data_IF_531404699870
#
_entry.id   IF_531404699870
#
_cell.length_a   1.000
_cell.length_b   1.000
_cell.length_c   1.000
_cell.angle_alpha   90.00
_cell.angle_beta   90.00
_cell.angle_gamma   90.00
#
_symmetry.space_group_name_H-M   'P 1'
#
loop_
_entity.id
_entity.type
_entity.pdbx_description
1 polymer ?
#
# COMPACT_ATOMS: atom_id res chain seq x y z
N UNK A 1 -40.31 21.02 -45.11
CA UNK A 1 -40.32 20.67 -43.78
C UNK A 1 -38.77 20.65 -43.31
N UNK A 2 -38.35 20.89 -43.06
CA UNK A 2 -36.63 20.89 -42.95
C UNK A 2 -36.61 21.28 -41.33
N UNK A 3 -36.83 19.99 -40.31
CA UNK A 3 -36.25 20.62 -38.73
C UNK A 3 -35.19 19.61 -38.31
N UNK A 4 -34.08 20.05 -37.73
CA UNK A 4 -33.29 19.75 -36.51
C UNK A 4 -32.54 18.52 -36.55
N UNK A 5 -30.90 19.10 -37.92
CA UNK A 5 -30.09 17.66 -37.28
C UNK A 5 -29.27 18.83 -36.68
N UNK A 6 -29.34 18.69 -35.01
CA UNK A 6 -28.54 19.32 -34.20
C UNK A 6 -27.20 18.76 -34.35
N UNK A 7 -26.32 19.39 -35.08
CA UNK A 7 -25.05 19.06 -35.53
C UNK A 7 -24.32 18.42 -34.25
N UNK A 8 -23.76 17.28 -34.64
CA UNK A 8 -22.81 16.71 -33.63
C UNK A 8 -21.50 17.74 -33.40
N UNK A 9 -21.60 18.19 -34.12
CA UNK A 9 -20.51 19.68 -33.91
C UNK A 9 -20.61 20.41 -32.83
N UNK A 10 -21.96 20.83 -32.86
CA UNK A 10 -22.50 21.80 -32.10
C UNK A 10 -22.50 21.50 -30.49
N UNK A 11 -22.51 20.00 -30.43
CA UNK A 11 -22.57 19.54 -28.86
C UNK A 11 -21.11 18.83 -28.77
N UNK A 12 -20.30 18.74 -29.44
CA UNK A 12 -18.90 18.40 -29.38
C UNK A 12 -18.02 20.17 -29.34
N UNK A 13 -18.33 21.00 -29.85
CA UNK A 13 -17.59 22.69 -30.11
C UNK A 13 -18.36 22.86 -28.22
N UNK A 14 -19.83 23.01 -27.67
CA UNK A 14 -20.18 22.95 -26.73
C UNK A 14 -19.50 22.38 -25.68
N UNK A 15 -19.25 21.25 -25.34
CA UNK A 15 -18.51 20.39 -24.49
C UNK A 15 -17.13 20.96 -24.27
N UNK A 16 -16.34 21.03 -25.38
CA UNK A 16 -15.12 21.34 -25.75
C UNK A 16 -14.92 22.37 -25.12
N UNK A 17 -15.99 23.75 -24.78
CA UNK A 17 -15.47 24.76 -24.62
C UNK A 17 -16.09 24.94 -23.19
N UNK A 18 -17.12 23.90 -22.96
CA UNK A 18 -17.57 23.95 -21.09
C UNK A 18 -16.31 23.58 -20.27
N UNK A 19 -15.51 21.88 -21.13
CA UNK A 19 -14.01 21.64 -20.57
C UNK A 19 -12.83 22.74 -19.99
N UNK A 20 -12.65 23.52 -21.30
CA UNK A 20 -11.83 24.27 -21.42
C UNK A 20 -12.35 25.57 -20.01
N UNK A 21 -13.60 25.77 -20.47
CA UNK A 21 -14.09 27.24 -18.93
C UNK A 21 -13.83 26.16 -17.70
N UNK A 22 -14.07 25.00 -17.32
CA UNK A 22 -14.48 24.42 -16.17
C UNK A 22 -12.81 24.22 -16.11
N UNK A 23 -11.81 23.92 -16.69
CA UNK A 23 -10.33 23.77 -16.78
C UNK A 23 -9.40 25.21 -15.94
N UNK A 24 -10.29 26.53 -16.94
CA UNK A 24 -9.17 27.20 -16.88
C UNK A 24 -10.35 28.29 -15.36
N UNK A 25 -11.56 28.05 -15.16
CA UNK A 25 -11.88 27.81 -13.16
C UNK A 25 -10.65 27.25 -12.32
N UNK A 26 -10.39 26.01 -12.45
CA UNK A 26 -9.44 25.31 -11.84
C UNK A 26 -8.27 25.70 -11.51
N UNK A 27 -8.20 26.35 -12.68
CA UNK A 27 -6.31 27.18 -13.17
C UNK A 27 -6.25 28.59 -12.73
N UNK A 28 -7.83 28.72 -12.56
CA UNK A 28 -7.58 30.45 -12.02
C UNK A 28 -7.71 30.36 -10.56
N UNK A 29 -8.35 29.57 -9.80
CA UNK A 29 -8.33 29.36 -8.23
C UNK A 29 -6.91 28.60 -8.22
N UNK A 30 -6.00 28.64 -8.70
CA UNK A 30 -4.37 27.86 -7.95
C UNK A 30 -4.34 28.96 -7.23
N UNK A 31 -4.04 28.73 -5.81
CA UNK A 31 -2.85 29.40 -4.90
C UNK A 31 -1.95 29.59 -5.21
N UNK A 32 -0.84 30.17 -4.77
CA UNK A 32 1.08 29.85 -5.42
C UNK A 32 1.37 28.73 -4.62
N UNK A 33 0.89 28.47 -3.02
CA UNK A 33 1.19 27.33 -2.88
C UNK A 33 1.20 26.52 -3.60
N UNK A 34 0.12 25.84 -4.26
CA UNK A 34 -0.43 24.77 -4.87
C UNK A 34 0.32 24.55 -6.17
N UNK A 35 0.92 25.58 -6.81
CA UNK A 35 1.80 25.75 -7.75
C UNK A 35 3.08 25.32 -7.42
N UNK A 36 3.25 25.55 -6.39
CA UNK A 36 4.72 25.46 -5.67
C UNK A 36 4.51 24.00 -5.06
N UNK A 37 3.24 23.55 -4.96
CA UNK A 37 3.47 21.66 -4.21
C UNK A 37 3.45 21.09 -5.65
N UNK A 38 2.49 21.45 -6.47
CA UNK A 38 2.69 20.66 -7.58
C UNK A 38 4.32 20.27 -8.40
N UNK A 39 5.07 21.77 -8.58
CA UNK A 39 6.45 21.95 -8.88
C UNK A 39 7.34 20.56 -7.62
N UNK A 40 7.09 20.61 -6.42
CA UNK A 40 7.38 19.90 -5.82
C UNK A 40 7.56 18.32 -5.50
N UNK A 41 5.96 18.23 -5.97
CA UNK A 41 5.33 17.14 -6.10
C UNK A 41 5.89 15.94 -7.28
N UNK A 42 6.18 16.81 -8.60
CA UNK A 42 6.49 16.44 -9.91
C UNK A 42 8.42 16.26 -9.74
N UNK A 43 8.76 16.83 -8.90
CA UNK A 43 10.38 16.79 -8.42
C UNK A 43 10.82 16.10 -7.35
N UNK A 44 10.07 15.35 -6.50
CA UNK A 44 10.32 14.71 -5.43
C UNK A 44 9.89 13.33 -6.01
N UNK A 45 9.00 13.08 -7.14
CA UNK A 45 8.76 11.82 -7.97
C UNK A 45 10.00 11.70 -8.68
N UNK A 46 11.44 12.52 -9.12
CA UNK A 46 11.66 12.13 -10.19
C UNK A 46 13.04 11.83 -10.04
N UNK A 47 13.36 10.69 -10.86
CA UNK A 47 15.07 9.74 -10.79
C UNK A 47 15.89 11.43 -11.04
N UNK A 48 15.78 12.50 -10.87
CA UNK A 48 17.04 13.54 -11.16
C UNK A 48 17.17 14.35 -10.06
N UNK A 49 16.32 13.96 -8.94
CA UNK A 49 16.43 14.75 -7.57
C UNK A 49 17.50 13.76 -6.53
N UNK A 50 17.07 12.54 -6.74
CA UNK A 50 18.52 11.28 -6.26
C UNK A 50 19.58 11.86 -6.70
N UNK A 51 19.84 11.92 -8.13
CA UNK A 51 21.41 12.15 -8.52
C UNK A 51 22.27 13.67 -7.92
N UNK A 52 20.85 14.88 -7.89
CA UNK A 52 20.92 16.06 -7.52
C UNK A 52 21.55 16.12 -6.09
N UNK A 53 20.90 14.76 -4.78
CA UNK A 53 21.38 14.98 -3.69
C UNK A 53 22.71 14.09 -3.36
N UNK A 54 22.81 13.29 -4.50
CA UNK A 54 24.17 12.26 -4.30
C UNK A 54 25.40 13.09 -4.56
N UNK A 55 25.27 14.10 -5.44
CA UNK A 55 26.25 15.10 -5.91
C UNK A 55 26.78 16.02 -5.09
N UNK A 56 25.48 16.73 -4.44
CA UNK A 56 25.59 17.97 -3.36
C UNK A 56 26.33 16.81 -2.21
N UNK A 57 25.87 15.53 -1.82
CA UNK A 57 26.59 15.04 -0.51
C UNK A 57 28.30 14.76 -1.32
N UNK A 58 28.31 14.14 -2.43
CA UNK A 58 30.01 14.04 -2.60
C UNK A 58 30.69 14.90 -2.88
N UNK A 59 29.92 16.61 -3.15
CA UNK A 59 30.96 17.76 -2.71
C UNK A 59 31.26 17.86 -2.11
N UNK A 60 30.39 17.75 -1.28
CA UNK A 60 30.42 18.52 0.86
C UNK A 60 31.35 17.60 0.83
N UNK A 61 31.31 16.09 0.56
CA UNK A 61 32.51 15.67 1.56
C UNK A 61 33.90 15.55 0.96
N UNK A 62 34.16 16.01 -0.20
CA UNK A 62 34.97 16.35 -1.06
C UNK A 62 35.20 17.46 -0.56
N UNK A 63 34.77 18.38 -0.14
CA UNK A 63 35.43 19.79 0.32
C UNK A 63 35.56 19.42 1.59
N UNK A 64 35.29 19.04 2.69
CA UNK A 64 35.73 18.73 4.18
C UNK A 64 36.01 17.54 4.23
N UNK A 65 36.84 16.32 3.30
CA UNK A 65 37.94 15.73 3.33
C UNK A 65 39.40 16.54 2.88
N UNK A 66 39.45 17.80 2.42
CA UNK A 66 40.50 18.35 1.98
C UNK A 66 40.83 18.03 0.64
N UNK A 67 40.03 16.95 -0.29
CA UNK A 67 39.81 16.66 -1.65
C UNK A 67 40.49 18.07 -2.77
N UNK A 68 39.58 18.63 -2.11
CA UNK A 68 39.85 20.40 -2.72
C UNK A 68 40.03 21.01 -2.25
N UNK A 69 41.70 21.17 -2.20
CA UNK A 69 42.59 22.29 -1.55
C UNK A 69 42.59 23.89 -1.52
N UNK A 70 41.25 24.39 -0.90
CA UNK A 70 40.75 25.62 -0.91
C UNK A 70 41.90 26.25 0.28
N UNK A 71 43.05 26.94 -0.18
CA UNK A 71 43.83 27.53 0.80
C UNK A 71 43.30 28.42 1.82
N UNK A 72 41.59 28.70 2.25
CA UNK A 72 41.67 29.75 3.04
C UNK A 72 40.34 28.89 3.68
N UNK A 73 39.91 27.72 4.23
CA UNK A 73 38.95 27.19 4.59
C UNK A 73 39.52 25.99 5.99
N UNK A 74 39.53 26.34 6.95
CA UNK A 74 39.38 25.73 7.77
C UNK A 74 38.45 24.27 8.19
N UNK A 75 39.04 23.27 8.14
CA UNK A 75 37.36 22.56 8.33
C UNK A 75 36.19 22.45 8.71
N UNK A 76 35.36 22.80 7.98
CA UNK A 76 34.09 23.69 8.31
C UNK A 76 33.17 22.48 9.02
N UNK A 77 33.29 21.25 8.65
CA UNK A 77 32.16 20.40 9.28
C UNK A 77 32.93 19.17 9.76
N UNK A 78 34.36 19.02 10.60
CA UNK A 78 34.28 17.73 10.79
C UNK A 78 33.87 16.38 10.82
N UNK A 79 34.87 14.92 10.67
CA UNK A 79 34.42 13.83 10.78
C UNK A 79 33.99 13.86 12.76
N UNK A 80 32.45 13.54 12.41
CA UNK A 80 31.50 12.84 11.84
C UNK A 80 30.20 14.02 11.40
N UNK A 81 30.27 14.61 10.64
CA UNK A 81 29.86 15.92 9.77
C UNK A 81 28.58 16.15 10.52
N UNK A 82 28.66 16.72 11.83
CA UNK A 82 27.40 16.93 12.57
C UNK A 82 26.66 18.28 11.97
N UNK A 83 27.06 18.75 11.15
CA UNK A 83 25.82 19.96 10.99
C UNK A 83 25.41 19.40 9.12
N UNK A 84 26.02 19.00 8.39
CA UNK A 84 25.36 17.49 7.45
C UNK A 84 24.15 17.01 7.90
N UNK A 85 24.46 16.40 8.98
CA UNK A 85 23.17 15.27 9.60
C UNK A 85 22.19 16.09 9.93
N UNK A 86 22.32 17.37 10.57
CA UNK A 86 21.10 18.32 11.29
C UNK A 86 20.79 18.74 10.00
N UNK A 87 21.29 19.16 9.45
CA UNK A 87 20.67 19.66 7.58
C UNK A 87 19.50 18.70 7.17
N UNK A 88 20.62 17.14 6.50
CA UNK A 88 19.40 16.34 6.43
C UNK A 88 18.61 16.06 7.13
N UNK A 89 18.39 15.88 8.56
CA UNK A 89 17.57 15.16 9.01
C UNK A 89 16.19 16.36 9.19
N UNK A 90 16.88 18.18 8.78
CA UNK A 90 15.62 18.57 8.65
C UNK A 90 15.03 18.99 7.40
N UNK A 91 16.13 18.68 6.42
CA UNK A 91 15.60 17.98 4.97
C UNK A 91 14.44 17.33 4.59
N UNK A 92 15.04 15.81 5.42
CA UNK A 92 14.08 14.81 5.51
C UNK A 92 12.77 15.24 6.00
N UNK A 93 12.36 15.90 7.17
CA UNK A 93 10.65 16.07 7.55
C UNK A 93 10.27 17.09 6.64
N UNK A 94 10.87 17.94 5.72
CA UNK A 94 10.25 18.71 4.95
C UNK A 94 9.54 17.74 3.91
N UNK A 95 10.61 16.87 3.14
CA UNK A 95 10.38 16.04 2.25
C UNK A 95 8.92 14.91 2.49
N UNK A 96 9.46 14.32 3.55
CA UNK A 96 8.26 13.33 3.99
C UNK A 96 6.89 13.94 4.21
N UNK A 97 7.03 15.23 4.38
CA UNK A 97 5.71 16.44 4.19
C UNK A 97 4.73 16.28 3.19
N UNK A 98 6.24 16.92 2.03
CA UNK A 98 5.80 16.82 0.92
C UNK A 98 5.03 15.52 -0.12
N UNK A 99 6.17 14.47 0.28
CA UNK A 99 5.51 13.64 0.16
C UNK A 99 4.38 12.88 0.49
N UNK A 100 4.05 12.86 1.70
CA UNK A 100 2.57 12.77 2.56
C UNK A 100 1.43 13.71 1.40
N UNK A 101 1.52 14.84 1.37
CA UNK A 101 0.65 15.59 0.60
C UNK A 101 0.70 15.49 -0.66
N UNK A 102 1.96 15.08 -1.51
CA UNK A 102 1.61 14.43 -2.86
C UNK A 102 0.78 13.24 -2.76
N UNK A 103 0.66 12.60 -2.10
CA UNK A 103 0.12 10.92 -1.65
C UNK A 103 -1.32 11.48 -1.48
N UNK A 104 -1.86 12.32 -0.61
CA UNK A 104 -3.07 12.64 -0.28
C UNK A 104 -3.48 13.00 -1.27
N UNK A 105 -2.69 13.51 -2.26
CA UNK A 105 -3.42 14.33 -3.64
C UNK A 105 -3.67 13.37 -4.56
N UNK A 106 -3.30 12.52 -4.58
CA UNK A 106 -2.84 11.52 -5.64
C UNK A 106 -4.13 10.55 -5.65
N UNK A 107 -4.09 10.12 -3.93
CA UNK A 107 -5.97 9.63 -3.49
C UNK A 107 -7.03 9.83 -3.85
N UNK A 108 -6.83 11.17 -3.42
CA UNK A 108 -8.39 11.92 -3.74
C UNK A 108 -8.88 11.43 -5.02
N UNK A 109 -7.39 12.28 -5.98
CA UNK A 109 -7.87 12.05 -7.15
C UNK A 109 -8.06 10.62 -8.01
N UNK A 110 -7.34 9.47 -7.38
CA UNK A 110 -7.91 8.09 -7.73
C UNK A 110 -8.89 7.82 -7.65
N UNK A 111 -9.35 8.27 -5.91
CA UNK A 111 -10.94 7.73 -5.68
C UNK A 111 -11.85 8.51 -6.61
N UNK A 112 -11.67 9.93 -7.35
CA UNK A 112 -12.41 10.44 -7.69
C UNK A 112 -12.75 10.02 -9.77
N UNK A 113 -11.23 9.27 -9.64
CA UNK A 113 -11.23 8.61 -10.96
C UNK A 113 -11.85 6.93 -10.70
N UNK A 114 -12.06 6.79 -9.73
CA UNK A 114 -12.99 5.26 -9.67
C UNK A 114 -13.99 5.25 -9.27
N UNK A 115 -14.85 6.33 -8.50
CA UNK A 115 -16.66 6.98 -8.85
C UNK A 115 -16.59 6.85 -10.10
N UNK A 116 -15.65 8.08 -10.73
CA UNK A 116 -16.52 7.84 -12.07
C UNK A 116 -16.49 7.02 -13.34
N UNK A 117 -15.31 5.99 -12.74
CA UNK A 117 -15.19 4.65 -13.58
C UNK A 117 -16.86 3.62 -13.42
N UNK A 118 -16.53 3.66 -12.20
CA UNK A 118 -18.11 2.94 -11.49
C UNK A 118 -19.56 3.51 -12.25
N UNK A 119 -19.55 4.77 -11.93
CA UNK A 119 -20.72 5.28 -13.06
C UNK A 119 -20.96 5.21 -14.18
N UNK A 120 -20.11 5.46 -15.19
CA UNK A 120 -19.56 4.64 -16.49
C UNK A 120 -20.14 3.15 -16.61
N UNK A 121 -19.46 2.33 -15.61
CA UNK A 121 -19.79 0.76 -15.47
C UNK A 121 -21.42 0.49 -15.56
N UNK A 122 -22.18 1.20 -14.27
CA UNK A 122 -23.56 1.54 -14.54
C UNK A 122 -24.21 1.31 -15.54
N UNK A 123 -23.82 2.86 -16.00
CA UNK A 123 -24.66 3.30 -17.02
C UNK A 123 -24.50 2.52 -18.64
N UNK A 124 -22.88 1.63 -18.54
CA UNK A 124 -22.82 1.22 -19.60
C UNK A 124 -23.69 -0.29 -19.46
N UNK A 125 -23.78 -1.01 -18.49
CA UNK A 125 -24.66 -2.14 -18.02
C UNK A 125 -26.22 -2.03 -18.26
N UNK A 126 -26.64 -0.92 -17.36
CA UNK A 126 -27.94 -0.46 -17.89
C UNK A 126 -28.65 -0.01 -19.64
N UNK A 127 -27.35 0.80 -20.42
CA UNK A 127 -27.82 0.62 -21.66
C UNK A 127 -27.46 -0.75 -22.62
N UNK A 128 -26.71 -1.50 -21.81
CA UNK A 128 -26.61 -3.16 -22.25
C UNK A 128 -28.21 -3.74 -22.11
N UNK A 129 -28.02 -3.85 -20.84
CA UNK A 129 -29.34 -3.98 -20.57
C UNK A 129 -30.77 -3.87 -21.15
N UNK A 130 -30.65 -2.42 -21.80
CA UNK A 130 -31.86 -2.17 -22.93
C UNK A 130 -32.02 -2.38 -23.76
N UNK A 131 -30.70 -2.64 -24.20
CA UNK A 131 -30.33 -3.01 -25.43
C UNK A 131 -30.84 -4.60 -26.01
N UNK A 132 -30.35 -5.44 -24.89
CA UNK A 132 -31.01 -6.91 -24.58
C UNK A 132 -32.31 -7.03 -25.01
N UNK A 133 -32.79 -5.68 -23.70
CA UNK A 133 -34.69 -5.51 -23.89
C UNK A 133 -35.32 -5.51 -25.52
N UNK A 134 -34.79 -4.71 -26.02
CA UNK A 134 -35.13 -4.16 -27.39
C UNK A 134 -34.80 -4.77 -28.29
N UNK A 135 -33.67 -5.63 -28.30
CA UNK A 135 -33.95 -7.26 -29.05
C UNK A 135 -34.28 -8.16 -28.96
N UNK A 136 -35.21 -8.37 -27.56
CA UNK A 136 -36.08 -9.19 -26.92
C UNK A 136 -37.37 -9.05 -27.64
N UNK A 137 -37.66 -7.71 -27.66
CA UNK A 137 -39.03 -7.19 -28.29
C UNK A 137 -38.75 -7.60 -29.86
N UNK A 138 -37.95 -7.29 -30.78
CA UNK A 138 -37.74 -7.21 -32.35
C UNK A 138 -38.32 -8.66 -32.13
N UNK A 139 -37.40 -9.68 -31.50
CA UNK A 139 -37.39 -11.23 -31.58
C UNK A 139 -38.71 -11.72 -31.69
N UNK A 140 -39.70 -11.34 -30.81
CA UNK A 140 -40.84 -11.83 -30.44
C UNK A 140 -41.99 -11.34 -31.13
N UNK A 141 -41.26 -9.68 -32.08
CA UNK A 141 -42.66 -9.36 -32.73
C UNK A 141 -42.08 -10.19 -34.45
N UNK A 142 -40.94 -10.55 -34.39
CA UNK A 142 -40.46 -10.97 -35.65
C UNK A 142 -41.26 -12.71 -35.66
N UNK A 143 -40.79 -13.43 -34.34
CA UNK A 143 -41.51 -14.44 -34.33
C UNK A 143 -43.32 -14.68 -34.55
N UNK A 144 -43.75 -13.37 -34.34
CA UNK A 144 -45.36 -13.46 -34.36
C UNK A 144 -45.77 -12.72 -35.57
N UNK A 145 -44.46 -12.60 -36.84
CA UNK A 145 -45.68 -11.96 -37.75
C UNK A 145 -44.99 -12.76 -38.87
N UNK A 146 -44.33 -14.18 -38.72
CA UNK A 146 -43.97 -15.00 -39.32
C UNK A 146 -43.52 -16.15 -38.71
N UNK A 147 -44.51 -17.75 -38.91
CA UNK A 147 -44.67 -18.39 -38.39
C UNK A 147 -42.97 -19.01 -39.14
N UNK A 148 -42.37 -18.79 -39.57
CA UNK A 148 -41.38 -19.72 -40.16
C UNK A 148 -39.54 -19.13 -39.44
N UNK A 149 -39.68 -18.32 -38.36
CA UNK A 149 -38.34 -17.52 -37.37
C UNK A 149 -39.16 -17.91 -36.46
N UNK A 150 -38.53 -19.33 -35.52
CA UNK A 150 -38.67 -19.95 -34.49
C UNK A 150 -37.54 -19.55 -33.09
N UNK A 151 -37.20 -18.24 -33.27
CA UNK A 151 -35.60 -18.40 -32.57
C UNK A 151 -36.64 -18.18 -30.80
N UNK A 152 -35.75 -19.33 -30.40
CA UNK A 152 -36.16 -19.64 -28.90
C UNK A 152 -35.38 -18.51 -27.83
N UNK A 153 -35.56 -18.31 -27.14
CA UNK A 153 -34.49 -17.41 -25.95
C UNK A 153 -33.81 -18.36 -25.62
N UNK A 154 -32.75 -17.85 -26.00
CA UNK A 154 -31.16 -18.71 -25.52
C UNK A 154 -31.15 -17.74 -23.33
N UNK A 155 -31.33 -19.31 -22.88
CA UNK A 155 -31.08 -18.96 -21.07
C UNK A 155 -29.86 -17.91 -20.78
N UNK A 156 -28.77 -18.22 -22.03
CA UNK A 156 -27.76 -17.42 -21.43
C UNK A 156 -27.97 -15.59 -21.50
N UNK A 157 -29.02 -15.68 -22.84
CA UNK A 157 -29.56 -13.91 -22.81
C UNK A 157 -30.13 -13.98 -21.54
N UNK A 158 -30.91 -14.75 -21.28
CA UNK A 158 -32.14 -14.61 -20.10
C UNK A 158 -30.82 -14.48 -18.84
N UNK A 159 -30.03 -15.00 -18.26
CA UNK A 159 -29.42 -14.40 -17.35
C UNK A 159 -29.18 -13.22 -17.28
N UNK A 160 -28.13 -12.81 -18.24
CA UNK A 160 -27.67 -11.41 -18.68
C UNK A 160 -28.44 -10.29 -18.59
N UNK A 161 -30.19 -10.69 -18.65
CA UNK A 161 -30.92 -9.36 -18.37
C UNK A 161 -31.29 -9.07 -16.34
N UNK A 162 -30.76 -10.16 -15.89
CA UNK A 162 -31.01 -9.75 -14.27
C UNK A 162 -29.45 -9.08 -14.62
N UNK A 163 -29.03 -7.59 -14.43
CA UNK A 163 -28.22 -7.46 -13.95
C UNK A 163 -28.28 -7.12 -12.61
N UNK A 164 -27.36 -7.53 -11.93
CA UNK A 164 -27.67 -7.88 -10.35
C UNK A 164 -27.61 -6.84 -9.84
N UNK A 165 -28.77 -6.07 -9.02
CA UNK A 165 -29.23 -4.87 -8.45
C UNK A 165 -27.54 -4.70 -8.01
N UNK A 166 -27.53 -3.43 -7.70
CA UNK A 166 -26.16 -2.75 -7.26
C UNK A 166 -25.69 -3.03 -5.52
N UNK A 167 -27.34 -3.21 -4.97
CA UNK A 167 -27.39 -3.88 -3.79
C UNK A 167 -27.21 -5.14 -3.28
N UNK A 168 -27.17 -6.09 -4.39
CA UNK A 168 -26.61 -7.90 -4.11
C UNK A 168 -25.20 -7.95 -4.48
N UNK A 169 -25.07 -7.12 -5.78
CA UNK A 169 -23.39 -7.25 -5.88
C UNK A 169 -22.64 -6.70 -4.42
N UNK A 170 -23.49 -5.77 -3.88
CA UNK A 170 -22.83 -4.85 -2.73
C UNK A 170 -23.02 -6.03 -1.22
N UNK A 171 -24.32 -7.18 -1.31
CA UNK A 171 -24.43 -8.07 -0.07
C UNK A 171 -23.13 -9.07 -0.26
N UNK A 172 -23.08 -9.80 -1.97
CA UNK A 172 -22.17 -10.60 -1.65
C UNK A 172 -20.77 -10.20 -1.83
N UNK A 173 -20.14 -9.21 -1.91
CA UNK A 173 -18.91 -8.81 -1.60
C UNK A 173 -19.16 -8.61 -0.47
N UNK A 174 -19.97 -8.06 0.70
CA UNK A 174 -19.94 -7.81 2.16
C UNK A 174 -19.53 -9.05 3.26
N UNK A 175 -20.45 -10.02 2.46
CA UNK A 175 -20.52 -11.43 2.89
C UNK A 175 -19.30 -12.43 2.68
N UNK A 176 -18.61 -11.75 1.65
CA UNK A 176 -17.52 -12.60 0.90
C UNK A 176 -16.16 -11.96 1.89
N UNK A 177 -15.73 -10.73 1.69
CA UNK A 177 -15.24 -10.07 2.81
C UNK A 177 -15.43 -10.62 4.68
N UNK A 178 -16.54 -10.68 5.13
CA UNK A 178 -17.14 -11.19 6.09
C UNK A 178 -16.14 -12.97 6.36
N UNK A 179 -16.55 -13.17 5.59
CA UNK A 179 -16.32 -14.86 5.29
C UNK A 179 -14.85 -14.84 5.39
N UNK A 180 -14.02 -14.41 4.66
CA UNK A 180 -12.27 -14.00 4.60
C UNK A 180 -11.99 -13.11 6.22
N UNK A 181 -12.56 -12.21 6.19
CA UNK A 181 -11.68 -11.50 7.82
C UNK A 181 -11.98 -12.80 8.93
N UNK A 182 -13.59 -13.86 8.83
CA UNK A 182 -13.47 -14.43 9.95
C UNK A 182 -12.59 -15.60 9.60
N UNK A 183 -12.09 -16.22 8.86
CA UNK A 183 -11.15 -17.05 8.14
C UNK A 183 -9.74 -16.34 8.66
N UNK A 184 -9.30 -15.26 8.31
CA UNK A 184 -8.09 -14.64 9.07
C UNK A 184 -8.14 -14.58 10.49
N UNK A 185 -8.74 -13.97 10.98
CA UNK A 185 -9.50 -13.86 12.62
C UNK A 185 -9.20 -15.28 13.26
N UNK A 186 -9.44 -16.08 13.14
CA UNK A 186 -8.93 -17.89 13.43
C UNK A 186 -7.85 -18.37 13.22
N UNK A 187 -7.29 -17.70 11.86
CA UNK A 187 -5.83 -17.91 11.88
C UNK A 187 -5.22 -17.40 12.97
N UNK A 188 -5.34 -15.61 12.84
CA UNK A 188 -4.26 -14.81 14.00
C UNK A 188 -4.68 -15.33 15.66
N UNK A 189 -5.60 -15.87 15.79
CA UNK A 189 -6.18 -16.77 16.88
C UNK A 189 -5.34 -17.51 17.39
N UNK A 190 -5.29 -18.60 16.26
CA UNK A 190 -4.63 -20.14 16.42
C UNK A 190 -2.57 -19.83 16.35
N UNK A 191 -1.92 -18.82 15.96
CA UNK A 191 -0.86 -18.11 15.44
C UNK A 191 -0.97 -17.48 17.39
N UNK A 192 -2.12 -16.41 17.59
CA UNK A 192 -1.53 -16.34 18.96
C UNK A 192 -1.43 -17.64 20.38
N UNK A 193 -2.71 -18.42 20.15
CA UNK A 193 -2.21 -19.44 20.89
C UNK A 193 -1.26 -20.55 21.20
N UNK A 194 -0.52 -20.48 19.46
CA UNK A 194 0.95 -21.24 19.52
C UNK A 194 1.92 -20.32 19.95
N UNK A 195 1.84 -19.08 20.11
CA UNK A 195 2.72 -18.36 20.34
C UNK A 195 2.73 -17.71 22.29
N UNK A 196 1.60 -18.07 22.62
CA UNK A 196 1.56 -18.37 23.93
C UNK A 196 2.28 -19.89 25.00
N UNK A 197 1.86 -20.64 24.16
CA UNK A 197 1.98 -22.09 23.96
C UNK A 197 3.97 -22.17 24.18
N UNK A 198 4.48 -21.26 22.66
CA UNK A 198 5.74 -21.27 22.79
C UNK A 198 6.74 -20.67 24.05
N UNK A 199 5.80 -19.58 24.13
CA UNK A 199 6.66 -18.68 25.79
C UNK A 199 6.31 -19.70 26.61
N UNK A 200 5.32 -20.36 27.39
CA UNK A 200 5.08 -21.32 28.10
C UNK A 200 6.52 -22.64 28.10
N UNK A 201 6.62 -22.80 26.84
CA UNK A 201 7.54 -23.85 26.66
C UNK A 201 9.14 -23.24 27.17
N UNK A 202 9.64 -22.14 26.37
CA UNK A 202 10.38 -21.50 26.92
C UNK A 202 10.78 -20.92 28.26
N UNK A 203 9.88 -20.64 28.67
CA UNK A 203 9.94 -20.53 30.59
C UNK A 203 10.40 -22.03 31.09
N UNK A 204 9.92 -23.03 30.67
CA UNK A 204 9.41 -24.19 30.93
C UNK A 204 11.75 -24.91 30.76
N UNK A 205 11.88 -24.53 29.60
CA UNK A 205 13.28 -24.49 29.03
C UNK A 205 14.51 -24.16 30.27
N UNK A 206 14.02 -22.63 30.18
CA UNK A 206 14.53 -22.22 30.74
C UNK A 206 14.67 -22.43 32.48
N UNK A 207 13.80 -22.37 32.73
CA UNK A 207 13.28 -23.73 34.64
C UNK A 207 14.56 -24.62 34.19
N UNK A 208 14.25 -25.59 33.63
CA UNK A 208 15.07 -26.78 33.53
C UNK A 208 16.27 -26.91 33.12
N UNK A 209 17.13 -25.53 32.39
CA UNK A 209 18.27 -25.49 32.40
C UNK A 209 18.77 -24.69 33.51
N UNK A 210 18.43 -23.67 34.59
CA UNK A 210 18.47 -23.43 35.88
C UNK A 210 18.59 -24.36 36.87
N UNK A 211 17.89 -25.80 36.89
CA UNK A 211 18.09 -26.83 38.04
C UNK A 211 19.08 -27.58 37.47
N UNK A 212 19.73 -27.67 35.94
CA UNK A 212 20.54 -28.52 35.52
C UNK A 212 22.11 -28.48 35.89
N UNK A 213 21.96 -26.67 35.83
CA UNK A 213 23.22 -25.45 36.52
C UNK A 213 23.28 -25.91 37.82
N UNK A 214 21.93 -25.83 38.56
CA UNK A 214 22.49 -26.42 39.85
C UNK A 214 23.00 -27.56 40.09
N UNK A 215 22.53 -28.81 39.42
CA UNK A 215 22.81 -29.90 39.79
C UNK A 215 24.38 -29.95 39.58
N UNK A 216 24.40 -29.34 38.27
CA UNK A 216 26.09 -29.59 37.81
C UNK A 216 27.12 -28.51 39.09
N UNK A 217 26.55 -28.06 39.61
CA UNK A 217 27.36 -27.09 40.72
C UNK A 217 27.69 -27.80 42.16
N UNK A 218 26.36 -28.76 42.02
CA UNK A 218 26.51 -29.88 43.24
C UNK A 218 27.51 -30.63 42.88
N UNK A 219 26.83 -31.43 41.75
CA UNK A 219 28.41 -32.43 41.35
C UNK A 219 29.98 -31.61 41.56
N UNK A 220 30.26 -30.48 41.08
CA UNK A 220 31.74 -30.12 40.97
C UNK A 220 32.31 -30.28 42.79
N UNK A 221 30.82 -29.62 43.75
CA UNK A 221 31.53 -29.36 44.86
C UNK A 221 30.89 -31.14 45.45
N UNK A 222 30.45 -31.86 45.26
CA UNK A 222 30.87 -33.74 45.51
C UNK A 222 32.31 -33.87 44.89
N UNK A 223 32.58 -33.53 43.76
CA UNK A 223 34.05 -34.32 43.44
C UNK A 223 35.16 -33.27 43.88
N UNK A 224 34.99 -31.82 44.30
CA UNK A 224 35.68 -31.61 45.32
C UNK A 224 36.10 -31.89 46.72
N UNK A 225 34.37 -32.22 47.59
CA UNK A 225 34.62 -33.18 49.23
C UNK A 225 35.35 -34.33 48.87
N UNK A 226 35.06 -35.24 47.69
CA UNK A 226 35.80 -36.39 46.98
C UNK A 226 37.19 -36.42 47.81
N UNK A 227 37.73 -35.34 46.54
CA UNK A 227 39.23 -35.10 46.59
C UNK A 227 40.03 -35.55 48.03
N UNK A 228 39.68 -34.25 48.30
CA UNK A 228 39.70 -33.63 49.84
C UNK A 228 39.90 -35.28 50.68
N UNK A 229 39.05 -35.29 51.27
CA UNK A 229 38.92 -37.15 51.83
C UNK A 229 39.84 -37.87 51.29
N UNK A 230 39.98 -38.26 49.88
CA UNK A 230 40.67 -39.02 49.21
C UNK A 230 42.68 -38.61 49.66
N UNK A 231 42.93 -37.33 49.53
CA UNK A 231 43.93 -36.96 50.25
C UNK A 231 44.27 -36.98 51.64
N UNK A 232 43.25 -36.69 52.71
CA UNK A 232 43.30 -36.60 53.86
C UNK A 232 43.54 -38.15 54.16
N UNK A 233 42.99 -39.55 53.25
CA UNK A 233 43.21 -40.87 53.49
C UNK A 233 44.57 -41.30 53.58
N UNK A 234 45.18 -40.88 52.53
CA UNK A 234 46.48 -40.95 51.84
C UNK A 234 47.07 -40.17 53.31
N UNK A 235 47.02 -38.96 53.45
CA UNK A 235 47.75 -38.86 54.33
C UNK A 235 48.01 -39.74 55.70
N UNK A 236 46.42 -40.37 56.23
CA UNK A 236 46.45 -41.04 57.33
C UNK A 236 47.07 -42.58 57.07
N UNK A 237 47.35 -42.87 55.65
CA UNK A 237 48.11 -44.22 55.50
C UNK A 237 49.49 -44.12 55.93
N UNK A 238 49.89 -42.88 55.85
CA UNK A 238 51.72 -42.43 55.54
C UNK A 238 51.89 -41.89 57.13
N UNK A 239 51.05 -41.71 57.85
CA UNK A 239 51.39 -42.09 59.69
C UNK A 239 51.74 -43.18 60.38
#
# INVERSE_FOLDING_TARGET
MSSEAISQSDIVKKNTVAIAEMQRKVAEARTIAGRIADSITDFTGSMVFVYVHVVWFAVWISLNLGLIHIPRISEFDPFPFSLLTMVVSLEAIFLSTFVLISQNRLACASEKRAELDLQVNLLAEQKATKVLEMLDQITQQLNQAGSRFNFKPDPEVAALKVSPEPQEVLQVIEETIKDESKETRKVSKAVEDITDEMEAVHHEVKRNSGKLNEVAKDVEEIKQSVRGITSEQERLSLE
#
